data_IF_704005828344
#
_entry.id   IF_704005828344
#
_cell.length_a   1.000
_cell.length_b   1.000
_cell.length_c   1.000
_cell.angle_alpha   90.00
_cell.angle_beta   90.00
_cell.angle_gamma   90.00
#
_symmetry.space_group_name_H-M   'P 1'
#
loop_
_entity.id
_entity.type
_entity.pdbx_description
1 polymer ?
#
# COMPACT_ATOMS: atom_id res chain seq x y z
N UNK A 1 3.32 8.42 -19.03
CA UNK A 1 1.88 9.39 -18.38
C UNK A 1 0.88 8.68 -19.77
N UNK A 2 1.08 8.20 -20.70
CA UNK A 2 -0.27 7.98 -21.41
C UNK A 2 -0.90 6.54 -21.04
N UNK A 3 -0.13 5.46 -20.45
CA UNK A 3 -0.93 4.25 -20.43
C UNK A 3 -1.88 4.47 -18.89
N UNK A 4 -1.72 5.21 -17.76
CA UNK A 4 -2.43 5.48 -16.96
C UNK A 4 -3.00 6.52 -16.64
N UNK A 5 -3.59 7.25 -17.19
CA UNK A 5 -4.10 8.83 -16.75
C UNK A 5 -4.30 8.94 -15.37
N UNK A 6 -5.33 7.99 -14.57
CA UNK A 6 -5.57 8.33 -13.40
C UNK A 6 -4.16 8.15 -12.50
N UNK A 7 -3.14 7.40 -12.86
CA UNK A 7 -1.87 7.62 -11.88
C UNK A 7 -1.46 9.00 -12.23
N UNK A 8 -1.50 9.78 -12.84
CA UNK A 8 -0.60 10.98 -12.63
C UNK A 8 -0.88 11.99 -11.58
N UNK A 9 -1.59 11.96 -11.01
CA UNK A 9 -2.27 12.28 -9.26
C UNK A 9 -1.23 11.53 -8.68
N UNK A 10 -0.94 10.82 -8.67
CA UNK A 10 -0.29 9.28 -7.45
C UNK A 10 1.49 9.29 -7.84
N UNK A 11 1.60 9.97 -9.40
CA UNK A 11 3.30 9.05 -9.55
C UNK A 11 3.82 10.58 -9.35
N UNK A 12 4.79 10.64 -8.55
CA UNK A 12 5.77 11.27 -8.35
C UNK A 12 7.44 11.48 -8.43
N UNK A 13 8.02 12.28 -8.54
CA UNK A 13 9.50 11.92 -9.01
C UNK A 13 10.27 11.44 -7.55
N UNK A 14 10.99 10.67 -7.62
CA UNK A 14 11.69 10.20 -6.36
C UNK A 14 12.96 11.19 -5.62
N UNK A 15 13.22 12.11 -6.43
CA UNK A 15 13.58 13.45 -6.43
C UNK A 15 12.95 14.60 -6.13
N UNK A 16 11.72 14.68 -6.24
CA UNK A 16 10.60 15.78 -6.04
C UNK A 16 10.44 16.00 -4.48
N UNK A 17 10.56 15.29 -3.65
CA UNK A 17 10.35 15.89 -2.14
C UNK A 17 12.16 16.45 -1.61
N UNK A 18 12.87 16.32 -2.54
CA UNK A 18 13.98 17.09 -2.04
C UNK A 18 13.93 18.91 -2.83
N UNK A 19 13.13 19.83 -1.88
CA UNK A 19 12.83 21.03 -1.67
C UNK A 19 14.43 21.89 -2.49
N UNK A 20 15.50 21.52 -2.08
CA UNK A 20 17.18 22.27 -2.06
C UNK A 20 16.98 22.07 -3.74
N UNK A 21 16.15 21.04 -4.62
CA UNK A 21 17.04 20.78 -5.74
C UNK A 21 16.05 21.65 -6.88
N UNK A 22 16.35 22.18 -7.73
CA UNK A 22 15.80 22.92 -8.82
C UNK A 22 14.80 21.41 -9.86
N UNK A 23 13.55 22.05 -10.23
CA UNK A 23 12.83 21.16 -10.78
C UNK A 23 13.18 19.87 -12.05
N UNK A 24 15.02 20.75 -13.08
CA UNK A 24 15.28 20.26 -13.90
C UNK A 24 16.59 19.09 -13.23
N UNK A 25 16.66 19.24 -11.75
CA UNK A 25 17.66 17.96 -11.36
C UNK A 25 17.17 16.97 -10.81
N UNK A 26 15.89 17.14 -11.13
CA UNK A 26 14.55 15.95 -9.91
C UNK A 26 14.62 14.42 -10.48
N UNK A 27 15.19 14.70 -12.10
CA UNK A 27 14.74 13.14 -13.24
C UNK A 27 16.42 12.87 -12.85
N UNK A 28 16.32 11.46 -12.21
CA UNK A 28 17.38 10.59 -12.24
C UNK A 28 17.71 9.79 -13.80
N UNK A 29 18.71 10.20 -14.66
CA UNK A 29 19.06 9.90 -15.78
C UNK A 29 18.90 8.01 -16.10
N UNK A 30 18.86 7.49 -16.80
CA UNK A 30 18.46 6.24 -16.78
C UNK A 30 20.05 5.85 -17.03
N UNK A 31 20.66 4.89 -16.13
CA UNK A 31 22.44 4.71 -16.39
C UNK A 31 23.06 3.65 -17.41
N UNK A 32 21.87 3.29 -18.30
CA UNK A 32 21.62 1.93 -19.15
C UNK A 32 22.72 2.40 -20.20
N UNK A 33 23.78 1.81 -20.30
CA UNK A 33 24.55 1.83 -21.34
C UNK A 33 26.07 2.52 -20.83
N UNK A 34 25.99 3.32 -19.62
CA UNK A 34 26.74 4.26 -18.85
C UNK A 34 27.97 3.89 -18.25
N UNK A 35 29.13 4.37 -17.83
CA UNK A 35 30.32 4.28 -17.00
C UNK A 35 29.54 3.10 -15.65
N UNK A 36 30.80 2.66 -15.35
CA UNK A 36 30.38 2.07 -13.61
C UNK A 36 30.20 3.42 -12.74
N UNK A 37 31.09 4.50 -13.20
CA UNK A 37 30.64 5.49 -12.52
C UNK A 37 29.50 6.40 -12.24
N UNK A 38 28.83 6.35 -13.87
CA UNK A 38 27.44 6.83 -14.01
C UNK A 38 26.24 6.22 -13.70
N UNK A 39 27.12 4.30 -12.81
CA UNK A 39 25.55 3.27 -12.20
C UNK A 39 25.85 4.04 -10.65
N UNK A 40 27.32 4.49 -10.28
CA UNK A 40 26.99 4.94 -9.15
C UNK A 40 26.54 6.21 -8.29
N UNK A 41 26.73 6.88 -9.53
CA UNK A 41 26.20 8.65 -9.41
C UNK A 41 24.33 8.09 -9.17
N UNK A 42 23.55 7.36 -10.32
CA UNK A 42 22.44 7.07 -10.20
C UNK A 42 21.92 6.63 -9.20
N UNK A 43 23.03 5.59 -8.15
CA UNK A 43 22.42 4.76 -6.99
C UNK A 43 22.49 6.06 -6.10
N UNK A 44 23.41 6.90 -6.00
CA UNK A 44 23.62 7.71 -5.24
C UNK A 44 22.37 8.44 -5.05
N UNK A 45 22.17 9.16 -6.29
CA UNK A 45 20.67 9.98 -6.20
C UNK A 45 19.61 9.09 -6.24
N UNK A 46 18.92 8.17 -6.24
CA UNK A 46 18.26 6.95 -5.75
C UNK A 46 18.28 7.28 -4.15
N UNK A 47 19.16 7.28 -3.74
CA UNK A 47 19.43 6.81 -2.23
C UNK A 47 19.07 8.35 -1.38
N UNK A 48 19.33 9.31 -2.17
CA UNK A 48 19.45 10.87 -1.17
C UNK A 48 17.44 11.11 -1.77
N UNK A 49 17.08 10.31 -2.96
CA UNK A 49 15.61 10.81 -2.88
C UNK A 49 14.86 10.31 -2.11
N UNK A 50 15.45 8.78 -1.78
CA UNK A 50 14.58 8.21 -0.81
C UNK A 50 14.57 8.76 0.63
N UNK A 51 15.77 9.27 0.77
CA UNK A 51 16.07 10.33 2.39
C UNK A 51 15.04 11.38 2.99
N UNK A 52 15.00 11.79 1.68
CA UNK A 52 14.32 13.33 1.26
C UNK A 52 12.80 13.04 0.92
N UNK A 53 12.04 11.95 0.38
CA UNK A 53 11.24 11.26 0.83
C UNK A 53 10.62 10.90 2.39
N UNK A 54 11.28 10.00 2.58
CA UNK A 54 11.29 9.47 4.15
C UNK A 54 11.23 10.61 5.06
N UNK A 55 12.49 11.74 5.25
CA UNK A 55 12.07 12.69 5.60
C UNK A 55 10.84 13.85 5.36
N UNK A 56 9.92 14.13 4.40
CA UNK A 56 9.27 14.44 3.61
C UNK A 56 8.17 13.94 4.55
N UNK A 57 7.98 12.67 4.65
CA UNK A 57 6.21 11.79 5.18
C UNK A 57 7.03 11.58 6.48
N UNK A 58 8.06 11.96 7.70
CA UNK A 58 8.27 12.11 8.77
C UNK A 58 7.74 13.20 9.03
N UNK A 59 7.79 14.73 8.53
CA UNK A 59 7.62 15.36 8.53
C UNK A 59 5.78 15.93 8.54
N UNK A 60 5.54 14.96 7.68
CA UNK A 60 3.70 15.22 7.43
C UNK A 60 2.93 13.72 8.23
N UNK A 61 3.70 13.54 9.22
CA UNK A 61 2.97 12.74 10.19
C UNK A 61 2.53 11.18 9.81
N UNK A 62 3.30 10.81 8.71
CA UNK A 62 3.17 9.88 7.90
C UNK A 62 2.31 9.86 6.68
N UNK A 63 1.88 11.27 6.25
CA UNK A 63 1.40 11.48 4.80
C UNK A 63 2.21 11.56 4.06
N UNK A 64 2.09 10.97 3.21
CA UNK A 64 2.39 10.88 1.38
C UNK A 64 2.23 12.39 1.07
N UNK A 65 3.15 13.91 0.67
CA UNK A 65 2.64 15.15 0.15
C UNK A 65 1.85 14.75 -0.92
N UNK A 66 0.87 15.55 -1.07
CA UNK A 66 -0.38 15.38 -2.47
C UNK A 66 -1.55 14.81 -2.03
N UNK A 67 -1.56 13.99 -0.86
CA UNK A 67 -2.19 12.66 -0.49
C UNK A 67 -3.92 13.91 0.47
N UNK A 68 -4.72 13.93 0.14
CA UNK A 68 -5.77 15.13 1.11
C UNK A 68 -6.29 13.95 2.14
N UNK A 69 -6.15 12.56 2.09
CA UNK A 69 -6.76 12.28 3.28
C UNK A 69 -5.92 11.21 4.22
N UNK A 70 -6.00 11.55 5.64
CA UNK A 70 -4.89 10.72 6.46
C UNK A 70 -5.32 9.37 5.76
N UNK A 71 -3.71 8.56 5.54
CA UNK A 71 -3.66 7.24 5.05
C UNK A 71 -3.26 6.32 6.98
N UNK A 72 -4.53 5.56 6.27
CA UNK A 72 -4.73 4.89 7.52
C UNK A 72 -3.78 3.40 7.63
N UNK A 73 -3.33 2.85 8.53
CA UNK A 73 -2.05 1.99 8.69
C UNK A 73 -2.56 0.23 7.56
N UNK A 74 -4.19 0.33 8.08
CA UNK A 74 -4.26 -1.42 7.47
C UNK A 74 -6.16 -0.76 7.12
N UNK A 75 -6.96 -1.41 5.82
CA UNK A 75 -7.71 -1.24 5.95
C UNK A 75 -8.25 -3.11 6.35
N UNK A 76 -9.51 -3.09 6.81
CA UNK A 76 -9.88 -4.17 7.40
C UNK A 76 -11.33 -4.64 6.85
N UNK A 77 -11.18 -5.91 5.75
CA UNK A 77 -12.37 -6.50 5.47
C UNK A 77 -12.47 -7.85 5.63
N UNK A 78 -13.84 -8.10 5.93
CA UNK A 78 -14.70 -9.60 5.96
C UNK A 78 -15.73 -9.96 5.20
N UNK A 79 -16.32 -10.99 5.02
CA UNK A 79 -17.30 -11.41 4.93
C UNK A 79 -18.36 -11.79 6.39
N UNK A 80 -19.05 -12.81 6.06
CA UNK A 80 -19.81 -13.59 7.36
C UNK A 80 -19.01 -13.87 8.05
N UNK A 81 -18.21 -15.03 7.34
CA UNK A 81 -17.87 -16.46 7.51
C UNK A 81 -16.29 -16.04 8.57
N UNK A 82 -15.71 -14.82 8.14
CA UNK A 82 -14.90 -13.70 8.62
C UNK A 82 -15.40 -12.99 9.80
N UNK A 83 -16.41 -12.32 10.35
CA UNK A 83 -17.26 -11.64 10.69
C UNK A 83 -16.47 -11.73 12.36
N UNK A 84 -16.71 -13.11 12.66
CA UNK A 84 -16.04 -12.97 14.18
C UNK A 84 -14.62 -12.76 14.43
N UNK A 85 -13.48 -13.54 13.42
CA UNK A 85 -12.63 -13.29 13.32
C UNK A 85 -11.70 -11.79 13.08
N UNK A 86 -12.40 -10.61 12.51
CA UNK A 86 -12.57 -9.41 12.12
C UNK A 86 -12.70 -8.71 13.24
N UNK A 87 -13.93 -8.84 14.24
CA UNK A 87 -14.04 -8.16 15.35
C UNK A 87 -12.70 -8.36 16.27
N UNK A 88 -12.44 -9.52 16.48
CA UNK A 88 -11.37 -9.91 17.24
C UNK A 88 -9.99 -9.08 17.12
N UNK A 89 -9.66 -8.79 16.01
CA UNK A 89 -8.23 -8.46 15.19
C UNK A 89 -9.02 -6.47 15.41
N UNK A 90 -9.57 -6.15 15.11
CA UNK A 90 -10.08 -4.66 15.26
C UNK A 90 -10.22 -4.34 16.98
N UNK A 91 -10.40 -5.39 17.82
CA UNK A 91 -10.36 -5.11 19.01
C UNK A 91 -8.72 -4.99 19.16
N UNK A 92 -8.08 -5.90 18.62
CA UNK A 92 -6.66 -6.65 19.01
C UNK A 92 -6.04 -4.95 18.18
N UNK A 93 -6.12 -4.37 17.38
CA UNK A 93 -5.37 -3.17 16.55
C UNK A 93 -5.85 -2.49 17.26
N UNK A 94 -7.36 -1.69 17.75
CA UNK A 94 -7.28 -0.44 18.80
C UNK A 94 -6.74 -0.54 20.16
N UNK A 95 -6.05 -2.15 20.58
CA UNK A 95 -5.29 -2.52 21.99
C UNK A 95 -4.14 -1.67 21.59
N UNK A 96 -3.64 -1.86 20.41
CA UNK A 96 -2.41 -1.93 19.91
C UNK A 96 -1.90 -0.04 19.14
N UNK A 97 -3.18 0.15 19.56
CA UNK A 97 -2.64 1.79 19.06
C UNK A 97 -2.78 2.02 17.26
N UNK A 98 -2.86 0.86 16.73
CA UNK A 98 -3.20 0.86 15.04
C UNK A 98 -4.45 1.32 14.62
N UNK A 99 -3.55 2.41 13.79
CA UNK A 99 -5.03 2.79 12.86
C UNK A 99 -5.58 2.36 12.01
N UNK A 100 -6.78 1.55 11.73
CA UNK A 100 -7.46 1.18 10.82
C UNK A 100 -8.80 1.27 10.54
N UNK A 101 -9.30 1.29 9.02
CA UNK A 101 -10.65 1.19 8.39
C UNK A 101 -11.21 -0.39 8.27
N UNK A 102 -12.53 0.36 9.17
CA UNK A 102 -13.62 -1.70 8.53
C UNK A 102 -14.37 -1.63 7.62
N UNK A 103 -13.86 -1.66 6.43
CA UNK A 103 -14.84 -2.29 5.07
C UNK A 103 -15.86 -3.66 5.02
N UNK A 104 -15.79 -4.77 6.04
CA UNK A 104 -16.00 -5.74 6.41
C UNK A 104 -17.51 -5.65 6.59
N UNK A 105 -18.24 -7.12 6.53
CA UNK A 105 -20.15 -7.06 6.93
C UNK A 105 -20.21 -6.61 8.67
N UNK A 106 -21.30 -6.19 8.53
CA UNK A 106 -21.34 -6.16 10.28
C UNK A 106 -22.11 -7.04 11.38
N UNK A 107 -22.69 -8.10 10.03
CA UNK A 107 -23.10 -9.37 10.95
C UNK A 107 -22.93 -10.84 10.40
N UNK A 108 -22.94 -11.53 10.97
CA UNK A 108 -22.94 -13.35 10.69
C UNK A 108 -24.14 -13.30 9.35
N UNK A 109 -25.04 -12.78 9.00
CA UNK A 109 -25.96 -12.98 7.56
C UNK A 109 -25.00 -13.28 6.48
N UNK A 110 -25.11 -13.48 5.44
CA UNK A 110 -24.87 -14.11 4.06
C UNK A 110 -24.36 -12.31 3.82
N UNK A 111 -22.99 -12.62 3.22
CA UNK A 111 -22.80 -11.56 2.50
C UNK A 111 -21.64 -12.24 1.20
N UNK A 112 -21.64 -11.36 0.06
CA UNK A 112 -21.09 -11.72 -1.32
C UNK A 112 -19.19 -10.87 -0.87
N UNK A 113 -18.35 -11.97 -0.37
CA UNK A 113 -16.93 -11.81 -0.26
C UNK A 113 -16.37 -10.88 -1.36
N UNK A 114 -17.17 -11.10 -2.61
CA UNK A 114 -15.72 -9.66 -3.82
C UNK A 114 -16.47 -8.56 -3.42
N UNK A 115 -17.25 -8.25 -2.85
CA UNK A 115 -17.60 -6.86 -2.62
C UNK A 115 -16.76 -6.48 -1.87
N UNK A 116 -16.48 -7.10 -0.32
CA UNK A 116 -15.74 -6.58 0.64
C UNK A 116 -13.66 -6.82 -0.08
N UNK A 117 -13.66 -7.08 -0.81
CA UNK A 117 -12.07 -7.80 -1.11
C UNK A 117 -12.15 -6.45 -2.24
N UNK A 118 -12.38 -6.14 -2.62
CA UNK A 118 -12.64 -5.34 -4.22
C UNK A 118 -12.28 -3.91 -2.78
N UNK A 119 -13.56 -3.34 -2.18
CA UNK A 119 -13.23 -2.43 -1.07
C UNK A 119 -12.11 -1.96 -0.63
N UNK A 120 -11.41 -3.09 -0.24
CA UNK A 120 -10.22 -2.94 0.24
C UNK A 120 -9.03 -2.53 -0.19
N UNK A 121 -9.34 -3.54 -1.44
CA UNK A 121 -8.26 -3.49 -2.81
C UNK A 121 -8.22 -2.24 -2.94
N UNK A 122 -9.22 -1.59 -3.60
CA UNK A 122 -9.61 -0.17 -4.39
C UNK A 122 -9.00 0.87 -2.76
N UNK A 123 -8.83 0.72 -1.33
CA UNK A 123 -8.69 1.49 -0.51
C UNK A 123 -6.96 1.41 -0.65
N UNK A 124 -6.62 0.23 -1.01
CA UNK A 124 -5.20 0.31 -0.80
C UNK A 124 -4.50 0.41 -2.43
N UNK A 125 -4.98 0.40 -3.44
CA UNK A 125 -4.69 0.74 -4.35
C UNK A 125 -4.67 2.40 -4.55
N UNK A 126 -5.61 2.96 -3.74
CA UNK A 126 -5.92 4.32 -3.49
C UNK A 126 -5.29 5.33 -2.92
N UNK A 127 -4.45 4.39 -2.23
CA UNK A 127 -3.17 4.53 -0.83
C UNK A 127 -4.06 5.33 0.11
N UNK A 128 -5.16 5.10 0.28
CA UNK A 128 -5.82 5.79 1.50
C UNK A 128 -5.80 4.78 2.66
N UNK A 129 -5.12 3.43 2.17
CA UNK A 129 -4.32 2.55 3.28
C UNK A 129 -2.98 2.01 2.94
N UNK A 130 -2.15 1.83 3.64
CA UNK A 130 -0.94 1.19 3.62
C UNK A 130 -1.08 0.02 3.42
N UNK A 131 -1.75 -1.07 4.13
CA UNK A 131 -1.93 -2.20 3.76
C UNK A 131 -3.65 -2.82 3.46
N UNK A 132 -4.12 -3.90 3.15
CA UNK A 132 -5.18 -4.32 3.56
C UNK A 132 -5.51 -6.06 3.73
N UNK A 133 -5.96 -6.34 4.82
CA UNK A 133 -6.31 -7.28 5.56
C UNK A 133 -7.59 -7.95 5.31
N UNK A 134 -8.10 -9.02 4.36
CA UNK A 134 -8.66 -9.75 4.17
C UNK A 134 -9.14 -10.99 4.70
N UNK A 135 -10.55 -11.16 5.40
CA UNK A 135 -10.48 -12.52 6.17
C UNK A 135 -11.96 -12.83 5.52
N UNK A 136 -12.05 -14.50 5.18
CA UNK A 136 -13.32 -15.15 5.17
C UNK A 136 -13.15 -16.77 5.38
N UNK A 137 -13.88 -17.46 4.83
CA UNK A 137 -13.41 -18.90 5.04
C UNK A 137 -12.37 -19.69 5.35
N UNK A 138 -11.55 -19.75 3.92
CA UNK A 138 -10.64 -20.01 3.22
C UNK A 138 -9.53 -19.03 3.03
N UNK A 139 -9.98 -17.61 2.57
CA UNK A 139 -9.12 -17.08 2.45
C UNK A 139 -9.08 -16.65 0.82
N UNK A 140 -9.28 -17.78 0.07
CA UNK A 140 -9.07 -18.23 -1.37
C UNK A 140 -9.56 -17.10 -2.27
N UNK A 141 -11.28 -17.21 -1.80
CA UNK A 141 -11.98 -15.87 -2.46
C UNK A 141 -11.66 -15.01 -2.39
N UNK A 142 -11.56 -14.09 -1.41
CA UNK A 142 -10.99 -13.14 -0.88
C UNK A 142 -9.39 -12.37 -1.83
N UNK A 143 -8.52 -13.83 -1.57
CA UNK A 143 -7.24 -13.08 -1.94
C UNK A 143 -7.37 -12.77 -4.11
N UNK A 144 -8.64 -13.97 -4.82
CA UNK A 144 -8.44 -13.87 -6.13
C UNK A 144 -9.53 -12.42 -6.39
N UNK A 145 -10.33 -11.99 -5.68
CA UNK A 145 -10.83 -11.05 -5.59
C UNK A 145 -10.32 -9.65 -5.57
N UNK A 146 -9.29 -9.75 -4.67
CA UNK A 146 -8.13 -8.71 -4.23
C UNK A 146 -7.40 -8.15 -5.60
N UNK A 147 -6.72 -9.43 -5.96
CA UNK A 147 -5.79 -9.41 -6.87
C UNK A 147 -6.42 -8.73 -8.46
N UNK A 148 -7.74 -8.97 -8.72
CA UNK A 148 -8.57 -8.08 -9.89
C UNK A 148 -8.05 -6.35 -10.00
N UNK A 149 -7.69 -6.05 -9.31
CA UNK A 149 -8.11 -4.91 -8.59
C UNK A 149 -6.55 -4.30 -8.96
N UNK A 150 -6.31 -3.22 -9.97
CA UNK A 150 -4.83 -3.16 -10.71
C UNK A 150 -4.14 -2.31 -9.91
N UNK A 151 -2.98 -2.93 -9.27
CA UNK A 151 -1.82 -2.14 -8.40
C UNK A 151 -2.30 -3.28 -7.02
N UNK A 152 -2.88 -3.76 -6.67
CA UNK A 152 -2.84 -4.46 -5.56
C UNK A 152 -2.46 -6.17 -6.25
N UNK A 153 -1.39 -6.39 -4.62
CA UNK A 153 -0.91 -8.18 -4.64
C UNK A 153 -1.28 -8.62 -3.29
N UNK A 154 -2.19 -9.26 -3.27
CA UNK A 154 -2.78 -10.02 -2.58
C UNK A 154 -2.64 -11.85 -2.47
N UNK A 155 -1.88 -11.88 -1.55
CA UNK A 155 -1.03 -13.07 -0.68
C UNK A 155 -2.11 -14.10 -0.26
N UNK A 156 -2.50 -15.28 -0.03
CA UNK A 156 -3.09 -16.17 0.75
C UNK A 156 -2.48 -16.57 2.01
N UNK A 157 -2.36 -16.01 3.60
CA UNK A 157 -2.10 -16.47 3.95
C UNK A 157 -2.11 -17.07 5.07
N UNK A 158 -1.93 -18.65 5.80
CA UNK A 158 -2.64 -19.49 6.39
C UNK A 158 -1.53 -19.14 7.90
N UNK A 159 -0.64 -18.82 8.04
CA UNK A 159 0.29 -18.86 9.16
C UNK A 159 1.35 -17.78 9.26
N UNK A 160 2.12 -17.11 10.10
CA UNK A 160 3.18 -16.44 10.38
C UNK A 160 4.12 -16.35 9.39
N UNK A 161 4.64 -17.35 9.05
CA UNK A 161 5.62 -17.63 8.08
C UNK A 161 5.52 -17.11 6.65
N UNK A 162 4.06 -18.24 6.37
CA UNK A 162 3.80 -17.33 4.95
C UNK A 162 3.26 -16.10 4.53
N UNK A 163 2.99 -15.13 5.88
CA UNK A 163 2.88 -13.72 6.11
C UNK A 163 4.37 -13.47 5.70
N UNK A 164 5.14 -13.66 6.20
CA UNK A 164 6.38 -12.68 6.36
C UNK A 164 7.14 -12.88 5.23
N UNK A 165 7.10 -14.16 5.12
CA UNK A 165 7.64 -14.40 3.49
C UNK A 165 7.01 -13.53 2.16
N UNK A 166 5.57 -13.71 1.98
CA UNK A 166 4.74 -12.62 1.26
C UNK A 166 5.36 -11.29 1.31
N UNK A 167 5.83 -10.37 2.47
CA UNK A 167 6.30 -9.29 2.53
C UNK A 167 7.86 -9.17 2.42
N UNK A 168 8.26 -10.31 2.47
CA UNK A 168 9.78 -10.17 1.95
C UNK A 168 10.04 -10.61 1.01
N UNK A 169 9.24 -10.81 -0.02
CA UNK A 169 9.36 -11.62 -1.32
C UNK A 169 8.91 -10.83 -2.73
N UNK A 170 7.60 -10.26 -2.27
CA UNK A 170 6.79 -9.87 -3.01
C UNK A 170 6.49 -8.57 -2.80
#
# INVERSE_FOLDING_TARGET
>A
NLMFPHAAEKTFLLREFDDSLPLHEREIPDPLGGSYETYCQCRDQIREGIDSLLKSIQKNNGLIPGSTQPVVELALGADHAGYGLKKVLGHYLGEKGIPYADFGCDSEDKADYPDFAREVAQTVAGGQSRLGLLICHTGVGMSMSANKVPGVRAALAHDEETARLTRQHN
#
